data_IF_291929918590
#
_entry.id   IF_291929918590
#
_cell.length_a   1.000
_cell.length_b   1.000
_cell.length_c   1.000
_cell.angle_alpha   90.00
_cell.angle_beta   90.00
_cell.angle_gamma   90.00
#
_symmetry.space_group_name_H-M   'P 1'
#
loop_
_entity.id
_entity.type
_entity.pdbx_description
1 polymer ?
#
# COMPACT_ATOMS: atom_id res chain seq x y z
N UNK A 1 -0.23 23.18 -28.05
CA UNK A 1 -1.13 23.77 -26.64
C UNK A 1 -1.13 22.71 -26.40
N UNK A 2 0.18 22.44 -25.37
CA UNK A 2 -0.04 21.44 -24.41
C UNK A 2 -0.27 22.06 -23.48
N UNK A 3 -1.77 22.03 -23.05
CA UNK A 3 -1.98 22.22 -21.64
C UNK A 3 -1.60 21.59 -20.19
N UNK A 4 -0.39 22.34 -19.59
CA UNK A 4 0.09 21.70 -18.08
C UNK A 4 -0.96 21.01 -17.30
N UNK A 5 -1.42 19.46 -17.02
CA UNK A 5 -2.04 19.10 -15.87
C UNK A 5 -1.86 20.15 -15.01
N UNK A 6 -2.69 20.90 -14.14
CA UNK A 6 -2.71 21.39 -12.61
C UNK A 6 -1.99 20.48 -11.89
N UNK A 7 -1.10 21.17 -11.20
CA UNK A 7 0.03 19.91 -10.12
C UNK A 7 -0.95 20.24 -8.85
N UNK A 8 -2.20 20.69 -9.17
CA UNK A 8 -3.22 20.81 -7.96
C UNK A 8 -4.26 20.28 -7.14
N UNK A 9 -4.12 18.98 -8.25
CA UNK A 9 -5.12 17.49 -7.73
C UNK A 9 -4.67 17.05 -6.27
N UNK A 10 -4.97 16.75 -5.57
CA UNK A 10 -4.91 15.52 -4.38
C UNK A 10 -4.47 14.12 -5.09
N UNK A 11 -3.33 13.83 -4.46
CA UNK A 11 -3.58 11.97 -4.57
C UNK A 11 -4.43 11.44 -4.03
N UNK A 12 -5.04 11.80 -3.13
CA UNK A 12 -5.99 10.79 -2.45
C UNK A 12 -7.04 12.08 -1.98
N UNK A 13 -8.44 11.90 -2.21
CA UNK A 13 -9.45 13.05 -2.02
C UNK A 13 -10.82 12.05 -1.04
N UNK A 14 -10.33 11.96 0.30
CA UNK A 14 -11.97 11.92 1.16
C UNK A 14 -12.58 12.62 0.99
N UNK A 15 -13.86 12.68 1.18
CA UNK A 15 -14.65 13.40 1.46
C UNK A 15 -15.83 12.73 2.58
N UNK A 16 -15.89 12.96 3.81
CA UNK A 16 -17.22 12.57 4.11
C UNK A 16 -17.61 11.30 4.51
N UNK A 17 -16.55 10.87 5.07
CA UNK A 17 -16.66 9.47 4.69
C UNK A 17 -17.04 8.85 6.56
N UNK A 18 -18.08 7.67 6.26
CA UNK A 18 -18.41 7.43 7.41
C UNK A 18 -18.62 5.63 7.16
N UNK A 19 -18.40 4.72 8.32
CA UNK A 19 -18.28 3.68 8.34
C UNK A 19 -18.69 2.92 9.71
N UNK A 20 -19.92 1.97 9.66
CA UNK A 20 -19.92 1.26 10.77
C UNK A 20 -19.78 -0.39 10.87
N UNK A 21 -19.65 -1.02 11.79
CA UNK A 21 -19.10 -2.45 11.74
C UNK A 21 -20.37 -2.50 12.94
N UNK A 22 -21.49 -3.10 12.41
CA UNK A 22 -22.94 -3.38 13.60
C UNK A 22 -22.87 -1.98 14.45
N UNK A 23 -23.14 -1.70 15.85
CA UNK A 23 -23.39 -1.00 16.65
C UNK A 23 -22.18 0.19 16.29
N UNK A 24 -20.84 -0.61 16.44
CA UNK A 24 -19.66 0.49 16.38
C UNK A 24 -19.44 1.59 15.34
N UNK A 25 -19.20 2.35 15.41
CA UNK A 25 -19.03 3.22 14.17
C UNK A 25 -17.33 3.39 14.17
N UNK A 26 -16.73 2.71 13.31
CA UNK A 26 -15.06 2.97 13.02
C UNK A 26 -14.82 4.35 12.99
N UNK A 27 -15.45 4.85 11.81
CA UNK A 27 -15.40 6.32 11.36
C UNK A 27 -16.29 6.93 10.82
N UNK A 28 -16.53 8.21 11.01
CA UNK A 28 -17.21 9.13 11.62
C UNK A 28 -17.08 10.64 10.85
N UNK A 29 -18.09 10.81 9.75
CA UNK A 29 -17.42 11.95 8.77
C UNK A 29 -16.24 12.75 8.50
N UNK A 30 -15.13 11.82 8.14
CA UNK A 30 -14.01 11.83 7.64
C UNK A 30 -13.43 12.87 6.52
N UNK A 31 -13.24 13.66 6.56
CA UNK A 31 -12.63 14.35 5.33
C UNK A 31 -11.38 14.68 5.11
N UNK A 32 -10.44 14.17 4.31
CA UNK A 32 -9.01 14.07 3.97
C UNK A 32 -8.40 14.45 2.32
N UNK A 33 -7.81 15.04 2.40
CA UNK A 33 -6.86 15.33 1.42
C UNK A 33 -5.44 15.49 0.87
N UNK A 34 -4.90 14.35 0.34
CA UNK A 34 -3.35 14.28 0.53
C UNK A 34 -2.87 15.29 -0.95
N UNK A 35 -2.07 16.10 -0.91
CA UNK A 35 -1.13 16.70 -2.12
C UNK A 35 -0.64 15.67 -3.09
N UNK A 36 -0.44 15.84 -4.09
CA UNK A 36 0.78 14.40 -4.99
C UNK A 36 2.01 15.56 -4.57
N UNK A 37 2.98 14.81 -4.62
CA UNK A 37 4.08 14.38 -4.31
C UNK A 37 4.61 15.18 -2.96
N UNK A 38 3.91 14.80 -1.95
CA UNK A 38 3.78 15.38 -0.70
C UNK A 38 4.06 13.75 0.14
N UNK A 39 5.00 13.91 1.08
CA UNK A 39 5.18 12.94 2.73
C UNK A 39 3.28 12.99 3.22
N UNK A 40 2.91 12.49 3.88
CA UNK A 40 1.72 12.69 4.41
C UNK A 40 1.48 11.50 5.43
N UNK A 41 1.58 12.74 6.92
CA UNK A 41 1.18 11.40 8.30
C UNK A 41 -0.07 11.33 8.66
N UNK A 42 -0.90 10.32 8.95
CA UNK A 42 -1.67 9.63 9.54
C UNK A 42 -1.10 9.11 11.15
N UNK A 43 -1.86 10.07 12.16
CA UNK A 43 -1.74 10.22 13.33
C UNK A 43 -2.64 10.44 14.53
N UNK A 44 -2.95 8.93 15.33
CA UNK A 44 -3.65 9.20 16.60
C UNK A 44 -3.58 7.54 16.95
N UNK A 45 -4.65 7.58 18.14
CA UNK A 45 -3.79 6.10 19.10
C UNK A 45 -4.51 5.05 18.41
N UNK A 46 -4.13 3.94 18.91
CA UNK A 46 -4.79 2.55 18.55
C UNK A 46 -6.60 2.61 18.77
N UNK A 47 -7.00 2.36 17.93
CA UNK A 47 -8.22 2.12 17.38
C UNK A 47 -9.13 3.60 16.94
N UNK A 48 -8.85 4.66 17.05
CA UNK A 48 -9.06 6.15 16.11
C UNK A 48 -9.55 5.81 14.56
N UNK A 49 -9.64 4.72 14.00
CA UNK A 49 -10.05 4.60 12.92
C UNK A 49 -8.78 3.85 11.41
N UNK A 50 -8.00 4.86 11.70
CA UNK A 50 -6.64 4.94 10.71
C UNK A 50 -6.75 4.28 9.57
N UNK A 51 -6.12 2.83 10.08
CA UNK A 51 -6.43 1.59 9.15
C UNK A 51 -7.46 1.70 8.36
N UNK A 52 -8.42 1.76 8.92
CA UNK A 52 -10.15 1.78 8.54
C UNK A 52 -10.09 2.97 7.37
N UNK A 53 -9.84 4.08 7.73
CA UNK A 53 -9.68 5.22 6.74
C UNK A 53 -8.85 5.28 5.64
N UNK A 54 -7.49 4.59 5.75
CA UNK A 54 -6.52 3.58 4.36
C UNK A 54 -7.01 3.18 3.51
N UNK A 55 -7.97 2.01 4.02
CA UNK A 55 -8.67 1.05 3.76
C UNK A 55 -9.47 1.32 2.63
N UNK A 56 -10.44 2.56 3.32
CA UNK A 56 -11.25 2.79 2.25
C UNK A 56 -10.62 4.08 1.33
N UNK A 57 -9.59 5.09 1.82
CA UNK A 57 -9.15 5.50 0.58
C UNK A 57 -8.90 4.50 -0.65
N UNK A 58 -8.02 3.55 -0.19
CA UNK A 58 -7.77 2.44 -1.22
C UNK A 58 -8.57 1.52 -2.13
N UNK A 59 -9.74 1.63 -1.32
CA UNK A 59 -11.06 0.73 -2.13
C UNK A 59 -11.15 -0.07 -1.47
N UNK A 60 -10.55 -0.90 -0.48
CA UNK A 60 -10.49 -2.45 0.18
C UNK A 60 -11.88 -2.34 0.76
N UNK A 61 -12.55 -1.41 1.79
CA UNK A 61 -13.51 -1.71 2.21
C UNK A 61 -14.40 -0.55 1.35
N UNK A 62 -15.55 -0.13 1.38
CA UNK A 62 -16.28 0.60 0.70
C UNK A 62 -16.81 1.22 2.16
N UNK A 63 -17.13 2.63 1.90
CA UNK A 63 -17.71 3.74 3.13
C UNK A 63 -19.20 2.76 3.24
N UNK A 64 -20.20 3.04 3.95
CA UNK A 64 -21.25 3.12 4.18
C UNK A 64 -21.54 5.14 3.45
N UNK A 65 -21.49 5.81 3.67
CA UNK A 65 -21.73 7.29 3.61
C UNK A 65 -19.90 8.03 3.33
N UNK A 66 -20.26 8.99 2.11
CA UNK A 66 -19.01 9.11 1.41
C UNK A 66 -18.45 9.01 0.13
N UNK A 67 -17.36 9.59 -0.30
CA UNK A 67 -16.83 8.71 -1.21
C UNK A 67 -15.29 8.90 -1.08
N UNK A 68 -14.57 8.16 -2.12
CA UNK A 68 -12.77 8.57 -1.76
C UNK A 68 -12.78 8.57 -3.50
N UNK A 69 -12.02 9.08 -3.40
CA UNK A 69 -11.12 9.40 -5.19
C UNK A 69 -9.23 9.39 -5.07
N UNK A 70 -9.05 8.85 -6.41
CA UNK A 70 -7.37 8.93 -6.54
C UNK A 70 -7.26 9.48 -7.78
N UNK A 71 -5.78 10.02 -7.60
CA UNK A 71 -5.21 10.93 -8.54
C UNK A 71 -5.76 11.78 -9.37
N UNK A 72 -6.91 12.59 -8.74
CA UNK A 72 -7.56 13.56 -9.64
C UNK A 72 -8.83 13.32 -10.19
N UNK A 73 -9.43 12.45 -8.86
CA UNK A 73 -11.23 11.93 -9.43
C UNK A 73 -11.52 10.46 -9.98
N UNK A 74 -10.28 9.54 -10.03
CA UNK A 74 -10.31 8.13 -10.25
C UNK A 74 -10.98 6.96 -9.14
N UNK A 75 -11.73 6.28 -9.57
CA UNK A 75 -12.15 5.08 -7.99
C UNK A 75 -10.80 4.35 -7.91
N UNK A 76 -10.39 3.95 -6.63
CA UNK A 76 -9.30 3.72 -6.31
C UNK A 76 -9.09 2.35 -6.78
N UNK A 77 -10.69 1.66 -7.04
CA UNK A 77 -10.43 0.02 -8.14
C UNK A 77 -10.01 -0.03 -9.80
N UNK A 78 -10.06 1.17 -9.90
CA UNK A 78 -9.69 1.46 -11.18
C UNK A 78 -7.76 1.77 -11.49
N UNK A 79 -7.57 2.27 -10.46
CA UNK A 79 -6.07 2.40 -10.33
C UNK A 79 -5.02 2.03 -9.26
N UNK A 80 -5.60 0.43 -8.92
CA UNK A 80 -5.07 -0.34 -8.24
C UNK A 80 -3.45 -0.90 -8.86
N UNK A 81 -3.14 -0.75 -9.95
CA UNK A 81 -2.32 -1.06 -10.60
C UNK A 81 -0.68 -0.14 -10.21
N UNK A 82 -0.65 1.20 -10.07
CA UNK A 82 -0.62 2.49 -9.29
C UNK A 82 -0.11 2.52 -8.00
N UNK A 83 -0.75 1.72 -6.99
CA UNK A 83 -0.89 2.10 -5.90
C UNK A 83 -0.12 0.60 -5.32
N UNK A 84 1.38 1.36 -4.58
CA UNK A 84 1.91 0.31 -3.15
C UNK A 84 0.95 0.40 -1.75
N UNK A 85 0.60 -0.78 -1.31
CA UNK A 85 -0.15 -0.84 0.00
C UNK A 85 0.96 -1.96 0.59
N UNK A 86 1.61 -1.14 1.77
CA UNK A 86 2.02 -2.07 3.50
C UNK A 86 0.99 -2.56 4.30
N UNK A 87 0.31 -3.27 4.58
CA UNK A 87 -0.81 -3.56 5.39
C UNK A 87 -0.24 -3.54 6.46
N UNK A 88 -0.10 -3.64 7.85
CA UNK A 88 -0.37 -4.17 9.42
C UNK A 88 0.48 -5.40 9.53
N UNK A 89 -0.77 -5.95 8.55
CA UNK A 89 -0.55 -7.36 8.80
C UNK A 89 0.51 -8.28 7.86
N UNK A 90 0.99 -8.83 8.33
CA UNK A 90 1.40 -10.16 7.10
C UNK A 90 1.23 -10.94 6.41
N UNK A 91 1.15 -10.46 4.79
CA UNK A 91 0.47 -11.26 4.06
C UNK A 91 1.18 -12.17 3.15
N UNK A 92 2.50 -12.38 3.61
CA UNK A 92 3.43 -13.24 3.08
C UNK A 92 3.45 -14.65 3.57
N UNK A 93 3.29 -16.00 1.99
CA UNK A 93 2.64 -17.13 1.59
C UNK A 93 4.57 -17.63 2.61
N UNK A 94 4.59 -18.39 3.64
CA UNK A 94 5.64 -18.88 4.53
C UNK A 94 6.86 -19.64 3.75
N UNK A 95 6.02 -20.50 3.03
CA UNK A 95 6.63 -21.27 1.90
C UNK A 95 7.22 -21.00 0.59
N UNK A 96 6.48 -19.45 0.12
CA UNK A 96 7.56 -19.07 -0.95
C UNK A 96 8.89 -18.30 -0.79
N UNK A 97 9.99 -18.52 -1.60
CA UNK A 97 11.19 -17.92 -1.73
C UNK A 97 10.68 -16.38 -1.81
N UNK A 98 11.53 -15.65 -0.95
CA UNK A 98 11.50 -14.19 -0.86
C UNK A 98 11.55 -13.54 -1.99
N UNK A 99 12.67 -13.53 -3.06
CA UNK A 99 12.03 -13.05 -4.65
C UNK A 99 10.60 -13.43 -5.03
N UNK A 100 10.37 -14.49 -4.87
CA UNK A 100 9.62 -15.01 -5.32
C UNK A 100 7.92 -14.20 -4.56
N UNK A 101 7.98 -14.37 -3.46
CA UNK A 101 6.92 -13.65 -2.78
C UNK A 101 6.73 -12.02 -3.48
N UNK A 102 7.91 -11.42 -3.50
CA UNK A 102 7.71 -9.84 -3.84
C UNK A 102 7.18 -9.76 -5.80
N UNK A 103 8.02 -10.67 -6.27
CA UNK A 103 7.62 -11.11 -8.00
C UNK A 103 5.89 -11.40 -7.72
N UNK A 104 5.47 -12.18 -6.67
CA UNK A 104 4.00 -12.41 -6.60
C UNK A 104 3.20 -11.52 -6.55
N UNK A 105 3.68 -10.20 -5.68
CA UNK A 105 3.13 -8.97 -5.53
C UNK A 105 3.16 -7.93 -6.28
N UNK A 106 4.10 -8.04 -7.38
CA UNK A 106 3.84 -7.17 -8.59
C UNK A 106 2.95 -7.93 -9.72
N UNK A 107 2.91 -9.39 -9.95
CA UNK A 107 2.18 -9.85 -10.76
C UNK A 107 0.70 -9.77 -10.53
N UNK A 108 0.75 -9.65 -9.33
CA UNK A 108 -0.83 -9.06 -8.77
C UNK A 108 -1.24 -7.34 -9.30
N UNK A 109 -0.33 -6.71 -9.30
CA UNK A 109 -0.12 -5.47 -9.87
C UNK A 109 -0.37 -5.14 -11.56
N UNK A 110 -0.13 -6.46 -12.23
CA UNK A 110 0.07 -6.15 -13.20
C UNK A 110 1.62 -6.29 -13.99
N UNK A 111 2.81 -6.68 -13.22
CA UNK A 111 4.28 -6.69 -13.74
C UNK A 111 3.78 -8.10 -14.00
N UNK A 112 5.02 -8.50 -15.22
CA UNK A 112 5.18 -9.20 -16.02
C UNK A 112 6.58 -10.08 -14.77
N UNK A 113 6.23 -11.58 -14.63
CA UNK A 113 6.69 -12.26 -14.19
C UNK A 113 8.06 -12.65 -14.01
N UNK A 114 8.70 -12.35 -15.27
CA UNK A 114 10.20 -12.40 -15.54
C UNK A 114 10.78 -10.95 -14.83
N UNK A 115 10.30 -9.95 -15.23
CA UNK A 115 10.33 -8.55 -14.97
C UNK A 115 10.55 -8.51 -13.17
N UNK A 116 9.25 -8.99 -12.53
CA UNK A 116 9.03 -8.89 -11.14
C UNK A 116 9.87 -9.24 -10.57
N UNK A 117 10.78 -10.83 -10.75
CA UNK A 117 11.53 -11.46 -10.41
C UNK A 117 13.08 -11.28 -10.37
N UNK A 118 13.77 -10.24 -11.65
CA UNK A 118 14.25 -9.35 -11.48
C UNK A 118 14.26 -8.43 -10.61
N UNK A 119 13.58 -7.35 -10.70
CA UNK A 119 13.25 -6.50 -9.83
C UNK A 119 13.77 -6.83 -8.17
N UNK A 120 12.67 -8.32 -7.76
CA UNK A 120 12.54 -8.49 -6.78
C UNK A 120 14.35 -8.69 -6.29
N UNK A 121 15.31 -9.03 -6.84
CA UNK A 121 17.04 -9.74 -6.57
C UNK A 121 17.06 -7.89 -6.45
N UNK A 122 17.21 -7.19 -7.31
CA UNK A 122 17.64 -5.78 -7.01
C UNK A 122 17.71 -4.74 -6.12
N UNK A 123 16.28 -5.16 -5.60
CA UNK A 123 15.39 -4.57 -4.80
C UNK A 123 16.20 -5.17 -3.05
N UNK A 124 15.97 -6.48 -3.15
CA UNK A 124 16.92 -7.29 -1.91
C UNK A 124 18.41 -6.82 -1.92
N UNK A 125 18.85 -6.88 -3.19
CA UNK A 125 20.38 -6.22 -3.26
C UNK A 125 20.37 -4.96 -2.48
N UNK A 126 19.99 -4.17 -2.91
CA UNK A 126 19.69 -2.59 -2.66
C UNK A 126 19.41 -2.71 -0.85
N UNK A 127 18.52 -3.15 -0.71
CA UNK A 127 18.40 -3.70 0.92
C UNK A 127 18.97 -4.29 1.68
N UNK A 128 20.03 -4.70 1.31
CA UNK A 128 21.25 -5.63 2.38
C UNK A 128 20.62 -7.32 2.64
N UNK A 129 19.64 -7.68 1.58
CA UNK A 129 18.88 -8.67 2.18
C UNK A 129 19.72 -9.89 0.42
N UNK A 130 20.43 -9.07 -0.14
CA UNK A 130 21.08 -10.17 -1.01
C UNK A 130 21.27 -11.76 -0.73
N UNK A 131 21.97 -11.88 -0.02
CA UNK A 131 21.76 -13.58 1.16
C UNK A 131 20.57 -14.45 1.22
N UNK A 132 19.41 -13.54 1.38
CA UNK A 132 18.38 -13.98 1.81
C UNK A 132 17.17 -14.42 0.42
N UNK A 133 18.01 -14.13 -0.62
CA UNK A 133 16.96 -13.82 -1.73
C UNK A 133 16.58 -15.57 -2.30
N UNK A 134 16.76 -16.68 -2.17
CA UNK A 134 16.33 -17.70 -2.08
C UNK A 134 16.20 -18.34 -1.33
N UNK A 135 16.02 -17.77 0.30
CA UNK A 135 15.55 -18.45 1.37
C UNK A 135 14.07 -18.42 1.57
N UNK A 136 13.46 -19.18 1.97
CA UNK A 136 11.60 -19.25 2.46
C UNK A 136 11.24 -18.32 3.30
N UNK A 137 10.50 -17.77 3.21
CA UNK A 137 9.50 -16.46 4.07
C UNK A 137 9.77 -16.82 5.61
N UNK A 138 9.46 -18.28 6.06
CA UNK A 138 9.40 -18.85 7.41
C UNK A 138 10.53 -19.18 7.95
N UNK A 139 11.99 -18.70 7.02
CA UNK A 139 13.28 -19.04 7.40
C UNK A 139 13.60 -17.64 7.83
N UNK A 140 13.00 -16.31 7.72
CA UNK A 140 13.36 -14.79 7.47
C UNK A 140 12.86 -14.68 9.41
N UNK A 141 14.36 -13.65 9.52
CA UNK A 141 13.90 -13.14 10.77
C UNK A 141 12.32 -12.44 10.64
N UNK A 142 11.73 -11.12 11.61
CA UNK A 142 10.75 -10.74 11.78
C UNK A 142 10.98 -9.66 10.77
N UNK A 143 12.25 -8.97 11.22
CA UNK A 143 12.14 -7.56 10.50
C UNK A 143 12.65 -7.85 8.93
N UNK A 144 13.43 -9.19 8.31
CA UNK A 144 13.81 -9.10 6.96
C UNK A 144 12.20 -9.84 6.26
N UNK A 145 11.25 -10.12 7.28
CA UNK A 145 10.10 -10.71 6.30
C UNK A 145 9.52 -9.46 6.15
N UNK A 146 9.31 -8.10 7.11
CA UNK A 146 8.53 -6.97 7.01
C UNK A 146 9.50 -6.07 6.00
N UNK A 147 10.55 -6.06 5.72
CA UNK A 147 11.24 -5.81 4.61
C UNK A 147 10.84 -6.39 3.45
N UNK A 148 10.86 -7.38 3.18
CA UNK A 148 10.24 -8.12 2.15
C UNK A 148 8.97 -7.65 1.77
N UNK A 149 8.22 -7.43 2.89
CA UNK A 149 6.64 -7.12 2.25
C UNK A 149 7.26 -5.80 1.48
N UNK A 150 7.55 -4.98 2.36
CA UNK A 150 8.04 -3.49 2.04
C UNK A 150 8.26 -3.20 0.13
N UNK A 151 9.48 -4.42 -0.02
CA UNK A 151 9.36 -4.14 -1.41
C UNK A 151 8.93 -5.02 -2.38
N UNK A 152 8.22 -5.86 -1.47
CA UNK A 152 6.66 -6.12 -2.53
C UNK A 152 5.98 -5.22 -2.83
N UNK A 153 5.56 -4.08 -1.91
CA UNK A 153 4.79 -3.04 -2.14
C UNK A 153 5.25 -2.14 -3.03
N UNK A 154 6.42 -1.90 -3.38
CA UNK A 154 6.96 -1.14 -4.30
C UNK A 154 7.62 -1.92 -5.77
N UNK A 155 7.53 -2.92 -5.74
CA UNK A 155 8.10 -4.14 -6.88
C UNK A 155 7.50 -3.20 -8.30
N UNK A 156 6.55 -2.97 -8.29
CA UNK A 156 5.81 -2.51 -9.65
C UNK A 156 5.97 -1.01 -9.69
N UNK A 157 6.58 0.03 -9.20
CA UNK A 157 6.86 0.86 -9.12
C UNK A 157 5.85 2.01 -9.07
N UNK A 158 4.62 2.32 -7.95
CA UNK A 158 3.37 2.59 -7.91
C UNK A 158 4.02 4.58 -7.65
N UNK A 159 2.64 4.86 -8.21
CA UNK A 159 2.65 6.59 -8.13
C UNK A 159 2.46 6.70 -6.91
N UNK A 160 1.92 6.04 -5.98
CA UNK A 160 1.13 6.29 -4.11
C UNK A 160 1.92 5.25 -3.32
N UNK A 161 2.34 5.08 -2.47
CA UNK A 161 3.05 4.15 -1.79
C UNK A 161 2.06 4.90 0.03
N UNK A 162 1.17 3.84 -0.08
CA UNK A 162 0.72 3.89 1.58
C UNK A 162 1.15 2.80 2.57
N UNK A 163 1.60 3.04 3.19
CA UNK A 163 2.37 2.56 4.84
C UNK A 163 1.24 2.57 5.69
N UNK A 164 1.06 1.41 6.31
CA UNK A 164 -0.32 1.13 7.52
C UNK A 164 1.15 0.38 8.62
N UNK A 165 1.46 1.21 9.65
CA UNK A 165 2.05 0.98 10.78
C UNK A 165 3.10 0.04 10.61
N UNK A 166 4.20 1.13 9.54
CA UNK A 166 5.31 0.44 8.50
C UNK A 166 6.32 -0.28 10.05
N UNK A 167 6.49 0.04 11.20
CA UNK A 167 7.55 -0.19 12.06
C UNK A 167 7.27 -0.88 12.99
N UNK A 168 5.99 -1.24 12.59
CA UNK A 168 5.26 -2.38 13.75
C UNK A 168 5.95 -3.88 13.67
N UNK A 169 6.70 -3.66 14.69
CA UNK A 169 7.62 -5.21 15.01
C UNK A 169 9.01 -5.01 14.60
N UNK A 170 9.68 -4.20 14.17
CA UNK A 170 11.27 -3.66 14.19
C UNK A 170 11.60 -3.65 15.65
#
# INVERSE_FOLDING_TARGET
MTTAESTDQPVIDIRDVSIKFGSFTAVDHVSLAVPTGSIYGVLGPNGAGKTTTLRMALGIIDPDEGASQLFGGHKPQSVRNRIGYLPEERGLYPGMKAREAIAFMGALRGLDWKTGRTRAIALMEAAGLGHATDQKIRKLSKGMAQLVQLLGSVVHQPDLLVLDEPFSGL
#
